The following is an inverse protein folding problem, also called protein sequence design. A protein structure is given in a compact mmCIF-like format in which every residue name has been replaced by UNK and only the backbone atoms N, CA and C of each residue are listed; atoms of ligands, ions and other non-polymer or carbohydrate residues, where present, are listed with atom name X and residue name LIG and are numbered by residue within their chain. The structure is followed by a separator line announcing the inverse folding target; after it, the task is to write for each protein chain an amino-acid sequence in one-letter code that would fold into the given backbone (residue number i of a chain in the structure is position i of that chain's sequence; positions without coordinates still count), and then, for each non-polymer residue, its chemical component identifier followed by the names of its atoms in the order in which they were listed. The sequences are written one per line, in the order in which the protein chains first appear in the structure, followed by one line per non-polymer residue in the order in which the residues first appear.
data_IF_610336706719
#
_entry.id   IF_610336706719
#
_cell.length_a   1.000
_cell.length_b   1.000
_cell.length_c   1.000
_cell.angle_alpha   90.00
_cell.angle_beta   90.00
_cell.angle_gamma   90.00
#
_symmetry.space_group_name_H-M   'P 1'
#
loop_
_entity.id
_entity.type
_entity.pdbx_description
1 polymer ?
#
# COMPACT_ATOMS: atom_id res chain seq x y z
N UNK A 1 -13.44 3.89 -13.05
CA UNK A 1 -13.12 3.13 -13.47
C UNK A 1 -11.58 3.13 -12.95
N UNK A 2 -11.27 1.14 -12.40
CA UNK A 2 -9.80 0.95 -12.24
C UNK A 2 -9.90 0.80 -10.16
N UNK A 3 -8.88 0.57 -9.78
CA UNK A 3 -9.17 0.14 -8.19
C UNK A 3 -9.45 1.52 -7.00
N UNK A 4 -9.82 0.80 -6.36
CA UNK A 4 -10.41 2.25 -5.35
C UNK A 4 -10.31 2.04 -3.85
N UNK A 5 -9.26 1.26 -3.59
CA UNK A 5 -8.51 0.75 -2.26
C UNK A 5 -7.50 0.31 -2.17
N UNK A 6 -6.53 0.97 -2.52
CA UNK A 6 -5.04 0.88 -2.69
C UNK A 6 -4.27 0.30 -1.64
N UNK A 7 -3.57 -0.43 -1.31
CA UNK A 7 -2.24 -0.68 -0.54
C UNK A 7 -1.11 -0.44 -1.29
N UNK A 8 -0.26 0.60 -1.00
CA UNK A 8 0.67 0.36 -1.70
C UNK A 8 2.13 0.28 -0.59
N UNK A 9 2.47 -0.66 -1.08
CA UNK A 9 3.61 -1.10 0.02
C UNK A 9 5.20 -0.99 -0.05
N UNK A 10 5.63 0.17 -0.88
CA UNK A 10 6.55 1.35 -1.66
C UNK A 10 6.05 2.27 -1.47
N UNK A 11 6.80 3.79 -1.19
CA UNK A 11 7.27 4.91 -1.60
C UNK A 11 6.70 5.30 -2.93
N UNK A 12 7.25 4.56 -4.15
CA UNK A 12 6.83 5.44 -5.40
C UNK A 12 5.43 5.25 -5.65
N UNK A 13 4.65 4.51 -5.57
CA UNK A 13 3.45 4.15 -5.90
C UNK A 13 2.33 5.15 -4.99
N UNK A 14 2.83 5.67 -3.52
CA UNK A 14 2.25 6.29 -2.50
C UNK A 14 2.48 7.98 -3.77
N UNK A 15 3.82 8.17 -3.68
CA UNK A 15 4.42 9.57 -4.28
C UNK A 15 3.57 9.53 -5.92
N UNK A 16 3.43 8.62 -6.64
CA UNK A 16 2.85 8.82 -7.88
C UNK A 16 1.84 9.47 -8.19
N UNK A 17 0.72 8.32 -6.72
CA UNK A 17 -0.50 8.67 -6.90
C UNK A 17 -1.34 10.11 -6.46
N UNK A 18 -0.29 10.38 -5.30
CA UNK A 18 -0.65 11.75 -5.11
C UNK A 18 -0.12 12.61 -6.37
N UNK A 19 0.63 12.60 -6.48
CA UNK A 19 1.11 13.46 -7.94
C UNK A 19 0.34 13.27 -9.15
N UNK A 20 -0.66 12.62 -8.96
CA UNK A 20 -1.61 12.28 -10.21
C UNK A 20 -3.31 12.54 -9.66
N UNK A 21 -3.22 12.81 -8.11
CA UNK A 21 -4.47 14.06 -7.23
C UNK A 21 -5.35 12.23 -7.15
N UNK A 22 -5.04 11.32 -7.00
CA UNK A 22 -5.61 9.81 -7.00
C UNK A 22 -5.35 9.67 -5.72
N UNK A 23 -4.55 10.11 -4.21
CA UNK A 23 -4.26 9.86 -3.22
C UNK A 23 -5.33 9.34 -2.33
N UNK A 24 -6.56 9.80 -2.84
CA UNK A 24 -8.11 9.51 -1.80
C UNK A 24 -8.63 7.98 -2.34
N UNK A 25 -7.79 7.31 -3.51
CA UNK A 25 -8.18 6.10 -3.36
C UNK A 25 -6.99 4.94 -2.39
N UNK A 26 -5.84 5.75 -1.69
CA UNK A 26 -4.96 5.05 -1.03
C UNK A 26 -5.30 4.62 0.19
N UNK A 27 -5.57 3.90 0.97
CA UNK A 27 -6.06 3.40 2.16
C UNK A 27 -5.04 2.31 3.29
N UNK A 28 -3.76 2.25 2.65
CA UNK A 28 -2.75 2.04 3.44
C UNK A 28 -1.10 2.02 2.63
N UNK A 29 -0.47 2.64 3.25
CA UNK A 29 1.25 3.18 2.47
C UNK A 29 1.96 1.88 3.58
N UNK A 30 3.31 1.86 2.67
CA UNK A 30 4.47 1.63 3.64
C UNK A 30 5.04 2.13 4.83
N UNK A 31 5.64 1.75 5.49
CA UNK A 31 6.08 2.13 6.67
C UNK A 31 7.48 3.44 6.53
N UNK A 32 7.68 3.10 5.32
CA UNK A 32 8.81 3.89 4.66
C UNK A 32 8.50 4.95 3.72
N UNK A 33 7.27 5.09 3.21
CA UNK A 33 6.60 6.64 2.67
C UNK A 33 7.30 8.24 3.26
N UNK A 34 8.05 8.57 2.75
CA UNK A 34 8.71 10.10 3.17
C UNK A 34 7.95 11.08 2.39
N UNK A 35 7.40 10.87 1.05
CA UNK A 35 6.74 11.66 0.36
C UNK A 35 5.62 11.41 -0.49
N UNK A 36 4.39 12.25 -0.66
CA UNK A 36 4.64 13.44 0.25
C UNK A 36 4.55 13.52 1.58
N UNK A 37 5.05 13.98 2.33
CA UNK A 37 5.04 14.27 3.98
C UNK A 37 3.76 14.09 4.62
N UNK A 38 2.67 14.34 4.55
CA UNK A 38 1.23 14.52 4.43
C UNK A 38 0.95 13.43 4.12
N UNK A 39 1.32 11.91 3.45
CA UNK A 39 0.71 10.75 3.44
C UNK A 39 1.44 10.26 4.48
N UNK A 40 2.13 10.19 5.60
CA UNK A 40 2.32 9.70 6.91
C UNK A 40 0.86 9.91 7.79
N UNK A 41 0.54 11.30 7.93
CA UNK A 41 -0.39 11.50 8.67
C UNK A 41 -1.52 11.06 8.43
N UNK A 42 -2.01 11.40 7.33
CA UNK A 42 -3.14 10.71 6.63
C UNK A 42 -3.46 9.75 6.42
N UNK A 43 -2.49 8.26 6.33
CA UNK A 43 -2.63 7.54 5.42
C UNK A 43 -2.10 5.91 6.66
N UNK A 44 -2.61 4.96 7.15
CA UNK A 44 -2.31 3.87 8.19
C UNK A 44 -1.05 3.41 7.32
N UNK A 45 0.03 2.66 8.05
CA UNK A 45 1.20 2.47 7.62
C UNK A 45 1.09 0.77 7.90
N UNK A 46 0.92 0.37 6.84
CA UNK A 46 0.68 -1.52 6.86
C UNK A 46 1.83 -2.41 6.60
N UNK A 47 3.08 -1.85 5.85
CA UNK A 47 4.35 -2.82 5.42
C UNK A 47 5.52 -2.24 6.05
N UNK A 48 6.31 -2.82 6.09
CA UNK A 48 7.63 -2.58 6.39
C UNK A 48 8.36 -2.73 4.91
N UNK A 49 9.70 -2.86 4.47
CA UNK A 49 10.11 -3.00 3.26
C UNK A 49 10.06 -4.57 2.60
N UNK A 50 10.34 -5.77 3.63
CA UNK A 50 10.06 -7.36 3.44
C UNK A 50 9.30 -7.91 4.39
N UNK A 51 8.44 -7.08 5.29
CA UNK A 51 7.21 -7.36 5.64
C UNK A 51 5.91 -6.68 5.91
N UNK A 52 4.99 -7.53 6.09
CA UNK A 52 3.46 -7.02 5.85
C UNK A 52 2.68 -7.22 7.07
N UNK A 53 1.87 -6.51 7.68
CA UNK A 53 0.82 -6.39 8.92
C UNK A 53 -0.66 -6.99 7.77
N UNK A 54 -0.44 -8.39 7.49
CA UNK A 54 -1.58 -8.77 6.62
C UNK A 54 -2.89 -8.65 7.28
N UNK A 55 -2.95 -8.50 8.50
CA UNK A 55 -4.07 -8.96 9.09
C UNK A 55 -4.91 -7.42 9.04
N UNK A 56 -3.82 -6.07 9.37
CA UNK A 56 -4.51 -4.87 9.14
C UNK A 56 -4.72 -4.65 7.29
N UNK A 57 -4.03 -5.21 6.66
CA UNK A 57 -4.39 -4.72 5.10
C UNK A 57 -5.54 -5.10 4.67
N UNK A 58 -6.15 -6.92 5.36
CA UNK A 58 -7.07 -7.26 5.11
C UNK A 58 -8.13 -6.65 5.73
N UNK A 59 -8.29 -5.49 6.75
CA UNK A 59 -9.24 -4.82 7.66
C UNK A 59 -9.20 -3.30 6.80
N UNK A 60 -8.61 -3.22 6.05
CA UNK A 60 -8.77 -2.15 4.77
C UNK A 60 -9.72 -2.52 3.75
N UNK A 61 -9.47 -3.72 3.61
CA UNK A 61 -10.76 -4.63 2.39
C UNK A 61 -10.04 -3.98 0.77
N UNK A 62 -8.79 -3.62 0.66
CA UNK A 62 -8.16 -3.35 -0.83
C UNK A 62 -8.83 -4.11 -1.60
N UNK A 63 -8.77 -3.15 -3.04
CA UNK A 63 -9.13 -4.08 -4.51
C UNK A 63 -8.02 -4.28 -5.13
N UNK A 64 -6.89 -3.32 -4.90
CA UNK A 64 -5.54 -3.40 -5.28
C UNK A 64 -4.29 -3.62 -4.51
N UNK A 65 -2.78 -4.06 -4.58
CA UNK A 65 -2.22 -3.88 -3.79
C UNK A 65 -1.13 -3.93 -4.42
N UNK A 66 -0.44 -3.01 -4.36
CA UNK A 66 0.96 -2.40 -5.56
C UNK A 66 2.78 -2.69 -4.80
N UNK A 67 3.21 -3.66 -4.93
CA UNK A 67 4.51 -3.46 -5.01
C UNK A 67 5.19 -2.86 -5.95
N UNK A 68 6.68 -3.50 -5.43
CA UNK A 68 7.88 -3.15 -6.33
C UNK A 68 8.92 -4.17 -7.43
N UNK A 69 9.10 -4.75 -6.27
CA UNK A 69 9.70 -6.55 -6.60
C UNK A 69 9.70 -7.81 -5.77
N UNK A 70 10.42 -8.72 -6.79
CA UNK A 70 10.18 -10.22 -6.07
C UNK A 70 10.24 -10.14 -3.98
N UNK A 71 11.30 -9.48 -3.90
CA UNK A 71 11.34 -9.34 -2.37
C UNK A 71 9.80 -9.41 -1.88
N UNK A 72 8.88 -8.40 -2.25
CA UNK A 72 7.43 -8.58 -1.86
C UNK A 72 6.65 -9.88 -2.36
N UNK A 73 7.39 -10.90 -2.53
CA UNK A 73 7.23 -12.06 -2.76
C UNK A 73 6.19 -12.64 -1.92
N UNK A 74 6.49 -12.77 -0.74
CA UNK A 74 6.58 -13.87 0.00
C UNK A 74 4.75 -12.63 0.81
N UNK A 75 4.92 -11.44 1.05
CA UNK A 75 3.72 -10.84 1.19
C UNK A 75 2.21 -10.90 0.32
N UNK A 76 2.59 -10.92 -1.84
CA UNK A 76 1.97 -11.22 -1.96
C UNK A 76 0.94 -12.29 -2.08
N UNK A 77 2.24 -13.42 -1.62
CA UNK A 77 2.32 -14.86 -2.15
C UNK A 77 0.55 -15.03 -0.64
N UNK A 78 0.91 -14.76 0.56
CA UNK A 78 0.37 -14.25 1.62
C UNK A 78 -0.90 -13.81 1.51
N UNK A 79 -0.96 -12.46 0.82
CA UNK A 79 -2.14 -11.81 0.33
C UNK A 79 -3.53 -12.78 -0.37
N UNK A 80 -2.86 -13.24 -1.55
CA UNK A 80 -3.48 -13.88 -2.23
C UNK A 80 -4.00 -15.14 -1.89
N UNK A 81 -3.70 -15.80 -0.76
CA UNK A 81 -3.83 -17.18 -0.42
C UNK A 81 -4.85 -16.59 0.93
N UNK A 82 -5.54 -15.21 1.22
CA UNK A 82 -6.89 -14.86 1.74
C UNK A 82 -7.86 -14.02 0.66
N UNK A 83 -7.40 -14.15 -0.74
CA UNK A 83 -8.33 -13.95 -1.07
C UNK A 83 -8.55 -12.91 -2.14
#
# INVERSE_FOLDING_TARGET
MGPQRIVCLTEEPTETLYALGEQHRIVGISGFTVRPAVARREKPKVSAFTSAKIGEILKLKPDFVVGFSDIQAGIAAELIGHG
#
